data_IF_523668442031
#
_entry.id   IF_523668442031
#
_cell.length_a   1.000
_cell.length_b   1.000
_cell.length_c   1.000
_cell.angle_alpha   90.00
_cell.angle_beta   90.00
_cell.angle_gamma   90.00
#
_symmetry.space_group_name_H-M   'P 1'
#
loop_
_entity.id
_entity.type
_entity.pdbx_description
1 polymer ?
#
# COMPACT_ATOMS: atom_id res chain seq x y z
N UNK A 1 8.69 -2.47 15.02
CA UNK A 1 7.27 -2.87 14.41
C UNK A 1 6.18 -3.44 15.16
N UNK A 2 5.41 -3.09 15.77
CA UNK A 2 4.68 -3.90 16.96
C UNK A 2 2.94 -4.16 15.85
N UNK A 3 3.53 -5.56 15.46
CA UNK A 3 2.36 -6.01 14.96
C UNK A 3 1.10 -6.58 16.18
N UNK A 4 -0.01 -5.69 16.18
CA UNK A 4 -0.71 -5.90 17.66
C UNK A 4 -1.69 -5.25 17.15
N UNK A 5 -3.50 -5.90 17.31
CA UNK A 5 -4.59 -4.45 17.67
C UNK A 5 -3.86 -4.48 18.70
N UNK A 6 -3.30 -3.55 19.43
CA UNK A 6 -3.43 -2.90 20.46
C UNK A 6 -5.19 -2.35 21.13
N UNK A 7 -5.53 -1.89 22.21
CA UNK A 7 -6.32 -1.70 22.65
C UNK A 7 -6.57 -0.34 22.01
N UNK A 8 -5.72 0.55 21.32
CA UNK A 8 -5.66 1.82 20.76
C UNK A 8 -6.57 1.40 19.35
N UNK A 9 -6.33 0.22 18.68
CA UNK A 9 -6.91 -0.16 17.28
C UNK A 9 -8.02 -0.14 17.43
N UNK A 10 -8.59 -1.29 18.23
CA UNK A 10 -10.21 -1.85 19.15
C UNK A 10 -10.48 0.24 19.02
N UNK A 11 -10.37 0.72 19.94
CA UNK A 11 -11.00 1.80 20.94
C UNK A 11 -11.32 2.95 19.60
N UNK A 12 -9.88 2.55 18.57
CA UNK A 12 -10.50 3.87 17.53
C UNK A 12 -11.61 2.88 16.56
N UNK A 13 -11.35 1.88 16.24
CA UNK A 13 -12.86 1.45 15.46
C UNK A 13 -14.01 1.32 16.00
N UNK A 14 -14.21 0.72 17.44
CA UNK A 14 -15.68 1.22 18.03
C UNK A 14 -16.02 2.57 17.93
N UNK A 15 -15.02 3.49 18.34
CA UNK A 15 -15.45 4.88 18.08
C UNK A 15 -15.95 5.32 16.86
N UNK A 16 -15.03 5.05 15.82
CA UNK A 16 -15.67 5.41 14.39
C UNK A 16 -17.32 4.38 14.46
N UNK A 17 -17.50 3.29 15.08
CA UNK A 17 -18.55 2.66 14.51
C UNK A 17 -19.57 3.52 15.36
N UNK A 18 -19.41 3.90 16.82
CA UNK A 18 -20.44 4.55 18.03
C UNK A 18 -20.61 6.08 17.00
N UNK A 19 -19.47 6.79 16.17
CA UNK A 19 -20.33 8.08 15.76
C UNK A 19 -21.23 8.05 14.49
N UNK A 20 -20.64 6.74 14.01
CA UNK A 20 -21.77 6.51 12.43
C UNK A 20 -22.99 5.51 12.71
N UNK A 21 -23.38 5.40 13.86
CA UNK A 21 -24.14 4.65 14.68
C UNK A 21 -24.30 3.15 14.17
N UNK A 22 -23.33 2.48 13.60
CA UNK A 22 -23.04 0.79 13.10
C UNK A 22 -22.40 0.10 14.39
N UNK A 23 -22.89 -1.22 14.02
CA UNK A 23 -22.75 -2.15 15.41
C UNK A 23 -21.48 -2.62 15.49
N UNK A 24 -21.14 -2.96 16.88
CA UNK A 24 -19.87 -3.25 17.17
C UNK A 24 -19.59 -4.47 16.93
N UNK A 25 -18.28 -4.93 16.02
CA UNK A 25 -17.52 -6.00 15.73
C UNK A 25 -17.70 -7.18 16.54
N UNK A 26 -18.05 -8.03 17.43
CA UNK A 26 -17.35 -8.74 18.96
C UNK A 26 -16.67 -9.81 18.38
N UNK A 27 -16.24 -9.97 17.31
CA UNK A 27 -14.80 -10.87 16.84
C UNK A 27 -13.75 -10.42 17.08
N UNK A 28 -13.48 -9.20 17.81
CA UNK A 28 -12.45 -8.18 18.07
C UNK A 28 -11.90 -9.18 19.47
N UNK A 29 -12.73 -9.37 20.01
CA UNK A 29 -12.15 -10.60 21.24
C UNK A 29 -11.44 -11.73 21.24
N UNK A 30 -11.34 -12.52 19.93
CA UNK A 30 -10.21 -13.36 19.23
C UNK A 30 -9.90 -13.01 18.31
N UNK A 31 -9.01 -11.69 18.37
CA UNK A 31 -8.15 -11.26 17.25
C UNK A 31 -6.47 -12.28 17.44
N UNK A 32 -5.83 -11.76 16.21
CA UNK A 32 -4.29 -12.60 16.47
C UNK A 32 -3.31 -11.95 17.44
N UNK A 33 -3.42 -12.48 18.24
CA UNK A 33 -1.95 -12.53 19.43
C UNK A 33 -0.62 -11.46 19.03
N UNK A 34 -0.31 -10.72 19.93
CA UNK A 34 0.46 -9.77 19.85
C UNK A 34 2.22 -10.21 19.50
N UNK A 35 2.72 -9.65 18.44
CA UNK A 35 4.04 -10.25 17.70
C UNK A 35 4.55 -8.63 17.80
N UNK A 36 6.18 -8.41 18.74
CA UNK A 36 6.88 -7.55 18.67
C UNK A 36 7.91 -8.07 17.10
N UNK A 37 8.09 -6.89 15.81
CA UNK A 37 8.78 -7.44 15.56
C UNK A 37 9.87 -6.38 14.26
N UNK A 38 10.13 -6.65 13.19
CA UNK A 38 10.73 -5.70 12.27
C UNK A 38 10.68 -6.10 10.81
N UNK A 39 10.60 -5.35 10.13
CA UNK A 39 10.71 -5.27 8.71
C UNK A 39 11.56 -5.08 8.45
N UNK A 40 12.33 -5.07 7.22
CA UNK A 40 13.75 -4.51 6.39
C UNK A 40 12.64 -4.36 5.07
N UNK A 41 12.81 -3.49 4.14
CA UNK A 41 12.30 -3.38 2.72
C UNK A 41 13.24 -2.78 1.91
N UNK A 42 13.22 -3.22 0.80
CA UNK A 42 14.12 -2.44 -0.58
C UNK A 42 13.37 -2.83 -1.37
N UNK A 43 13.72 -1.69 -2.54
CA UNK A 43 13.21 -1.82 -4.16
C UNK A 43 13.73 -0.77 -4.93
N UNK A 44 13.91 -1.32 -6.00
CA UNK A 44 15.22 -0.98 -7.08
C UNK A 44 13.77 -1.22 -8.29
N UNK A 45 13.77 0.16 -8.70
CA UNK A 45 13.15 0.53 -10.03
C UNK A 45 13.77 1.00 -11.25
N UNK A 46 13.52 0.89 -12.18
CA UNK A 46 14.17 0.97 -13.98
C UNK A 46 13.58 2.37 -13.64
N UNK A 47 13.66 3.90 -14.34
CA UNK A 47 13.21 4.81 -14.93
C UNK A 47 13.48 4.96 -16.38
N UNK A 48 13.15 4.31 -17.16
CA UNK A 48 12.73 4.62 -18.28
C UNK A 48 12.11 5.65 -18.72
N UNK A 49 11.92 7.11 -19.37
CA UNK A 49 10.96 8.06 -19.29
C UNK A 49 11.31 8.59 -20.84
N UNK A 50 10.40 9.41 -21.29
CA UNK A 50 10.42 10.25 -22.07
C UNK A 50 9.52 11.62 -22.23
N UNK A 51 10.02 12.66 -22.97
CA UNK A 51 9.25 14.03 -22.92
C UNK A 51 8.54 14.18 -24.00
N UNK A 52 6.95 13.97 -24.01
CA UNK A 52 6.10 14.66 -24.92
C UNK A 52 5.00 15.68 -24.79
N UNK A 53 5.53 16.78 -25.61
CA UNK A 53 4.95 17.76 -25.78
C UNK A 53 5.12 18.38 -24.14
N UNK A 54 5.76 18.45 -23.30
CA UNK A 54 6.05 18.85 -21.72
C UNK A 54 5.28 18.03 -20.80
N UNK A 55 4.56 16.45 -21.44
CA UNK A 55 4.46 15.84 -20.43
C UNK A 55 5.68 14.65 -20.55
N UNK A 56 5.84 14.31 -19.35
CA UNK A 56 7.00 13.12 -18.97
C UNK A 56 6.05 11.66 -19.16
N UNK A 57 6.73 10.73 -19.98
CA UNK A 57 5.83 9.37 -19.69
C UNK A 57 7.12 8.33 -19.64
N UNK A 58 6.61 7.74 -18.75
CA UNK A 58 7.44 6.36 -18.13
C UNK A 58 6.74 5.13 -17.96
N UNK A 59 7.49 3.90 -18.20
CA UNK A 59 7.61 3.19 -17.51
C UNK A 59 8.45 2.16 -16.54
N UNK A 60 8.24 2.02 -15.71
CA UNK A 60 8.68 1.68 -13.92
C UNK A 60 8.87 0.27 -13.85
N UNK A 61 9.29 -0.58 -14.04
CA UNK A 61 9.70 -2.05 -13.93
C UNK A 61 10.65 -1.96 -12.79
N UNK A 62 10.04 -2.49 -11.78
CA UNK A 62 10.60 -2.97 -10.18
C UNK A 62 10.49 -4.14 -9.88
N UNK A 63 11.52 -4.27 -8.82
CA UNK A 63 11.43 -5.66 -8.06
C UNK A 63 11.83 -4.34 -6.35
N UNK A 64 10.89 -5.68 -5.61
CA UNK A 64 10.65 -4.72 -4.32
C UNK A 64 10.99 -6.40 -3.28
N UNK A 65 11.57 -6.21 -2.43
CA UNK A 65 11.71 -7.25 -1.29
C UNK A 65 11.53 -7.00 0.04
N UNK A 66 10.44 -7.23 0.57
CA UNK A 66 10.41 -7.25 2.36
C UNK A 66 10.89 -8.42 3.20
N UNK A 67 11.94 -8.49 4.07
CA UNK A 67 12.23 -9.61 4.95
C UNK A 67 12.01 -8.66 6.43
N UNK A 68 11.88 -10.00 7.66
CA UNK A 68 11.57 -9.79 8.57
C UNK A 68 10.86 -10.54 9.23
N UNK A 69 10.62 -11.11 10.76
CA UNK A 69 9.54 -11.74 11.40
C UNK A 69 7.77 -11.06 11.44
N UNK A 70 7.70 -10.48 10.79
CA UNK A 70 6.14 -9.97 10.68
C UNK A 70 5.81 -10.05 9.22
N UNK A 71 6.33 -9.69 7.50
CA UNK A 71 6.18 -9.85 6.54
C UNK A 71 7.71 -10.52 6.06
N UNK A 72 7.34 -11.68 4.77
CA UNK A 72 8.58 -12.06 4.07
C UNK A 72 7.95 -12.19 2.45
N UNK A 73 8.58 -11.25 1.97
CA UNK A 73 8.14 -11.97 -0.01
C UNK A 73 8.90 -10.98 -0.83
N UNK A 74 9.21 -11.47 -1.39
CA UNK A 74 9.56 -10.55 -3.16
C UNK A 74 9.22 -10.32 -4.17
N UNK A 75 8.75 -9.32 -4.49
CA UNK A 75 8.16 -9.00 -5.80
C UNK A 75 8.74 -8.40 -6.76
N UNK A 76 7.61 -8.47 -8.27
CA UNK A 76 8.09 -7.66 -9.37
C UNK A 76 7.42 -6.96 -9.86
N UNK A 77 7.20 -6.61 -10.35
CA UNK A 77 6.03 -4.86 -10.90
C UNK A 77 6.45 -4.30 -12.15
N UNK A 78 5.60 -3.48 -12.71
CA UNK A 78 5.48 -2.44 -13.24
C UNK A 78 4.42 -1.13 -13.30
N UNK A 79 4.98 0.29 -13.27
CA UNK A 79 4.04 0.96 -13.00
C UNK A 79 4.60 1.77 -14.79
N UNK A 80 3.14 2.14 -15.34
CA UNK A 80 3.03 3.06 -16.31
C UNK A 80 2.86 4.43 -15.61
N UNK A 81 3.59 5.59 -15.44
CA UNK A 81 2.83 7.20 -15.30
C UNK A 81 2.95 7.87 -16.61
N UNK A 82 2.23 9.40 -16.41
CA UNK A 82 2.40 10.32 -17.38
C UNK A 82 2.12 11.66 -16.30
N UNK A 83 2.64 12.58 -16.75
CA UNK A 83 2.44 13.55 -15.55
C UNK A 83 3.89 14.66 -15.93
N UNK A 84 3.61 15.82 -15.35
CA UNK A 84 4.78 16.76 -15.37
C UNK A 84 6.35 16.71 -14.74
N UNK A 85 6.34 16.10 -14.14
CA UNK A 85 7.46 16.37 -13.19
C UNK A 85 7.89 14.74 -13.52
N UNK A 86 9.28 13.90 -14.11
CA UNK A 86 10.07 12.91 -14.11
C UNK A 86 10.68 12.60 -12.84
N UNK A 87 10.66 13.15 -11.87
CA UNK A 87 10.90 12.47 -10.81
C UNK A 87 9.45 11.94 -9.78
N UNK A 88 8.62 12.95 -10.12
CA UNK A 88 7.55 12.64 -9.06
C UNK A 88 6.70 11.73 -9.95
N UNK A 89 7.21 11.09 -11.50
CA UNK A 89 6.37 10.10 -12.05
C UNK A 89 7.02 8.35 -11.44
N UNK A 90 8.22 8.51 -11.51
CA UNK A 90 9.51 7.41 -10.95
C UNK A 90 9.01 7.43 -9.68
N UNK A 91 8.15 8.12 -8.68
CA UNK A 91 8.41 7.77 -7.56
C UNK A 91 6.65 7.14 -7.12
N UNK A 92 6.80 5.63 -7.26
CA UNK A 92 5.78 4.40 -7.68
C UNK A 92 6.20 3.38 -6.02
N UNK A 93 5.42 2.65 -5.88
CA UNK A 93 5.76 1.48 -5.18
C UNK A 93 4.23 0.97 -4.85
N UNK A 94 4.31 -0.66 -4.34
CA UNK A 94 2.96 -1.36 -3.70
C UNK A 94 3.26 -1.80 -2.34
N UNK A 95 1.82 -2.14 -1.72
CA UNK A 95 1.60 -3.03 -0.21
C UNK A 95 2.69 -1.99 0.62
N UNK A 96 3.95 -2.66 1.01
CA UNK A 96 4.44 -1.91 2.19
C UNK A 96 5.31 -0.84 1.91
N UNK A 97 5.51 -0.96 0.62
CA UNK A 97 6.65 0.33 -0.14
C UNK A 97 5.99 1.47 -0.75
N UNK A 98 4.44 1.12 -0.77
CA UNK A 98 3.26 2.12 -1.52
C UNK A 98 3.60 3.66 -0.72
N UNK A 99 4.08 4.74 -2.01
CA UNK A 99 3.98 5.93 -1.65
C UNK A 99 2.86 6.60 -0.65
N UNK A 100 2.75 7.26 0.34
CA UNK A 100 1.57 7.94 0.67
C UNK A 100 1.46 9.36 0.74
N UNK A 101 1.21 9.72 -0.80
CA UNK A 101 1.54 10.83 -1.09
C UNK A 101 2.24 11.14 -2.27
N UNK A 102 2.85 12.88 -2.60
CA UNK A 102 3.66 13.37 -2.76
C UNK A 102 5.06 13.38 -2.11
N UNK A 103 6.11 12.32 -2.17
CA UNK A 103 7.33 12.39 -1.66
C UNK A 103 8.39 13.06 -2.17
N UNK A 104 8.65 12.69 -3.51
CA UNK A 104 9.71 13.15 -4.25
C UNK A 104 9.62 14.22 -5.60
N UNK A 105 9.78 15.72 -5.39
CA UNK A 105 9.48 16.18 -6.67
C UNK A 105 10.70 16.79 -7.28
N UNK A 106 10.99 17.21 -8.32
CA UNK A 106 12.17 18.02 -9.17
C UNK A 106 11.94 19.44 -8.72
N UNK A 107 11.18 20.49 -8.14
CA UNK A 107 10.56 21.67 -8.16
C UNK A 107 9.20 20.88 -7.29
N UNK A 108 9.38 22.34 -6.50
CA UNK A 108 8.00 22.17 -5.29
C UNK A 108 7.09 23.33 -5.84
N UNK A 109 7.21 24.04 -7.07
CA UNK A 109 6.71 25.07 -7.59
C UNK A 109 5.69 24.82 -8.35
N UNK A 110 4.80 25.50 -8.91
CA UNK A 110 3.71 25.13 -9.66
C UNK A 110 2.52 24.44 -9.59
N UNK A 111 2.08 24.34 -11.30
CA UNK A 111 1.06 22.87 -11.26
C UNK A 111 2.00 22.02 -11.15
N UNK A 112 1.21 20.74 -10.53
CA UNK A 112 1.71 19.27 -10.16
C UNK A 112 0.20 18.41 -11.13
N UNK A 113 1.11 17.38 -11.62
CA UNK A 113 -0.03 16.66 -12.02
C UNK A 113 1.01 14.90 -12.37
N UNK A 114 0.38 13.84 -12.21
CA UNK A 114 0.69 12.54 -12.57
C UNK A 114 -0.89 11.60 -12.53
N UNK A 115 -0.60 10.82 -13.44
CA UNK A 115 -2.38 9.82 -13.55
C UNK A 115 -0.68 8.48 -13.75
N UNK A 116 -1.75 7.08 -13.30
CA UNK A 116 -0.57 6.03 -13.31
C UNK A 116 -1.18 5.15 -13.04
N UNK A 117 -0.89 3.87 -13.54
CA UNK A 117 -1.47 2.21 -13.26
C UNK A 117 -0.57 1.46 -13.39
N UNK A 118 -0.69 0.87 -12.66
CA UNK A 118 0.58 -0.57 -12.36
C UNK A 118 -0.34 -1.82 -12.18
N UNK A 119 0.81 -2.67 -11.50
CA UNK A 119 0.68 -3.95 -11.53
C UNK A 119 1.77 -4.32 -10.51
N UNK A 120 1.88 -5.29 -8.90
CA UNK A 120 2.89 -5.78 -8.59
C UNK A 120 2.67 -7.17 -8.39
N UNK A 121 3.39 -8.28 -8.74
CA UNK A 121 3.26 -9.96 -8.28
C UNK A 121 3.91 -9.66 -7.23
N UNK A 122 3.46 -10.41 -5.67
CA UNK A 122 4.24 -10.94 -4.96
C UNK A 122 4.08 -12.33 -4.63
N UNK A 123 5.53 -12.91 -4.34
CA UNK A 123 6.07 -14.10 -4.02
C UNK A 123 6.10 -13.92 -2.32
N UNK A 124 4.44 -14.41 -1.60
CA UNK A 124 4.61 -14.02 -0.18
C UNK A 124 5.18 -15.37 0.77
N UNK A 125 5.97 -15.31 1.31
CA UNK A 125 6.74 -16.13 2.32
C UNK A 125 5.61 -16.51 3.28
N UNK A 126 5.93 -15.21 4.07
CA UNK A 126 5.51 -14.90 5.56
C UNK A 126 4.38 -13.50 5.50
N UNK A 127 3.40 -14.06 5.89
CA UNK A 127 2.25 -12.72 6.43
C UNK A 127 1.61 -13.25 7.93
N UNK A 128 2.69 -12.05 8.77
CA UNK A 128 1.89 -12.84 9.98
C UNK A 128 0.17 -12.27 10.61
N UNK A 129 -0.28 -11.56 9.76
CA UNK A 129 -1.56 -10.87 10.21
C UNK A 129 -2.55 -12.14 9.41
N UNK A 130 -2.12 -13.31 8.92
CA UNK A 130 -2.71 -14.42 8.28
C UNK A 130 -1.93 -15.47 8.89
N UNK A 131 -1.30 -15.79 9.61
CA UNK A 131 -0.33 -16.92 10.23
C UNK A 131 -0.40 -17.06 11.50
N UNK A 132 -0.73 -15.51 11.76
CA UNK A 132 -0.92 -15.52 13.75
C UNK A 132 -1.53 -16.39 14.31
N UNK A 133 -1.61 -16.43 15.46
CA UNK A 133 -2.58 -17.62 16.09
C UNK A 133 -3.35 -16.40 16.72
N UNK A 134 -5.36 -16.90 17.22
CA UNK A 134 -5.86 -15.82 17.76
C UNK A 134 -5.60 -15.93 19.15
N UNK A 135 -6.15 -15.15 19.71
CA UNK A 135 -5.76 -14.96 20.97
C UNK A 135 -6.71 -16.27 22.01
N UNK A 136 -8.00 -16.16 21.65
CA UNK A 136 -8.86 -17.38 22.33
C UNK A 136 -8.53 -18.53 21.50
N UNK A 137 -9.23 -18.50 20.65
CA UNK A 137 -9.14 -19.66 20.19
C UNK A 137 -7.86 -20.57 19.49
N UNK A 138 -6.55 -19.75 19.65
CA UNK A 138 -5.30 -20.36 19.43
C UNK A 138 -4.77 -20.45 18.16
N UNK A 139 -5.98 -20.73 17.17
CA UNK A 139 -5.53 -21.47 15.91
C UNK A 139 -5.39 -20.35 14.81
N UNK A 140 -4.66 -20.97 14.14
CA UNK A 140 -4.17 -20.36 12.43
C UNK A 140 -5.52 -20.29 11.78
N UNK A 141 -6.15 -19.16 11.48
CA UNK A 141 -7.11 -19.62 10.81
C UNK A 141 -7.61 -19.82 8.72
N UNK A 142 -6.65 -19.10 8.75
CA UNK A 142 -6.19 -19.53 7.33
C UNK A 142 -5.40 -19.82 6.44
N UNK A 143 -5.15 -20.43 5.39
CA UNK A 143 -3.50 -20.73 4.60
C UNK A 143 -3.82 -19.93 3.78
N UNK A 144 -2.10 -19.36 4.02
CA UNK A 144 -1.45 -18.07 3.08
C UNK A 144 -1.74 -18.83 1.25
N UNK A 145 -2.23 -17.36 0.10
CA UNK A 145 -1.51 -17.67 -0.87
C UNK A 145 -0.14 -17.16 -1.20
N UNK A 146 0.58 -18.51 -2.24
CA UNK A 146 2.01 -17.59 -2.24
C UNK A 146 2.37 -16.86 -3.14
N UNK A 147 1.26 -16.43 -4.07
CA UNK A 147 1.42 -15.52 -5.09
C UNK A 147 0.03 -14.43 -5.00
N UNK A 148 0.33 -13.25 -4.81
CA UNK A 148 -0.60 -12.16 -4.18
C UNK A 148 -0.21 -11.22 -5.31
N UNK A 149 -0.88 -10.59 -6.08
CA UNK A 149 -1.04 -9.93 -7.19
C UNK A 149 -1.84 -8.04 -6.31
N UNK A 150 -1.34 -7.33 -6.91
CA UNK A 150 -1.11 -5.48 -6.56
C UNK A 150 -1.65 -4.96 -7.66
N UNK A 151 -2.75 -4.40 -7.93
CA UNK A 151 -3.18 -3.24 -9.26
C UNK A 151 -3.58 -2.03 -8.18
N UNK A 152 -3.07 -0.94 -9.16
CA UNK A 152 -3.41 -0.22 -8.84
C UNK A 152 -3.47 1.10 -9.63
N UNK A 153 -4.19 1.99 -9.80
CA UNK A 153 -4.61 3.12 -10.85
C UNK A 153 -5.15 4.02 -10.06
N UNK A 154 -4.22 5.24 -10.24
CA UNK A 154 -4.38 6.43 -9.84
C UNK A 154 -4.09 7.93 -10.20
N UNK A 155 -4.55 9.13 -9.81
CA UNK A 155 -4.28 10.40 -10.27
C UNK A 155 -3.98 11.41 -8.82
N UNK A 156 -3.23 12.22 -9.22
CA UNK A 156 -2.67 13.34 -8.52
C UNK A 156 -2.32 14.26 -9.06
N UNK A 157 -2.97 15.48 -8.43
CA UNK A 157 -3.41 16.85 -8.99
C UNK A 157 -2.83 17.68 -7.79
N UNK A 158 -2.16 18.81 -8.10
CA UNK A 158 -1.75 19.64 -7.02
C UNK A 158 -1.54 21.00 -7.68
N UNK A 159 -1.13 22.06 -6.66
CA UNK A 159 -1.18 23.62 -7.30
C UNK A 159 -0.50 23.92 -5.94
N UNK A 160 1.03 24.19 -5.82
CA UNK A 160 1.62 24.97 -4.42
C UNK A 160 0.87 25.84 -3.62
N UNK A 161 0.55 25.48 -2.71
CA UNK A 161 1.88 24.31 -2.00
C UNK A 161 0.86 22.69 -1.82
N UNK A 162 -0.21 22.61 -2.54
CA UNK A 162 -1.36 21.57 -1.83
C UNK A 162 -1.78 20.72 -3.03
N UNK A 163 -1.62 19.37 -3.14
CA UNK A 163 -2.03 18.24 -3.62
C UNK A 163 -2.98 16.78 -3.30
N UNK A 164 -3.68 16.20 -4.81
CA UNK A 164 -4.79 15.63 -3.66
C UNK A 164 -4.29 14.71 -4.71
N UNK A 165 -4.24 13.29 -4.45
CA UNK A 165 -3.89 12.61 -4.80
C UNK A 165 -5.40 11.23 -4.17
N UNK A 166 -5.42 10.22 -5.54
CA UNK A 166 -6.37 9.64 -5.18
C UNK A 166 -6.03 8.43 -5.75
N UNK A 167 -6.48 7.04 -5.13
CA UNK A 167 -5.60 5.88 -5.73
C UNK A 167 -6.82 4.83 -5.44
N UNK A 168 -6.98 3.85 -6.77
CA UNK A 168 -7.90 2.57 -6.69
C UNK A 168 -7.05 1.37 -6.64
N UNK A 169 -6.96 0.54 -5.84
CA UNK A 169 -6.09 -0.74 -5.28
C UNK A 169 -7.40 -1.63 -5.13
N UNK A 170 -6.42 -2.74 -5.94
CA UNK A 170 -6.97 -4.20 -6.36
C UNK A 170 -6.01 -5.27 -5.16
N UNK A 171 -6.29 -5.75 -4.93
CA UNK A 171 -5.29 -6.57 -4.58
C UNK A 171 -6.26 -8.26 -4.56
N UNK A 172 -5.75 -9.72 -5.05
CA UNK A 172 -6.03 -10.71 -5.69
C UNK A 172 -5.92 -11.62 -3.86
N UNK A 173 -7.02 -12.55 -4.08
CA UNK A 173 -7.08 -13.27 -2.39
C UNK A 173 -5.86 -13.63 -1.65
N UNK A 174 -5.26 -13.39 -0.49
CA UNK A 174 -4.23 -13.35 -0.17
C UNK A 174 -4.21 -14.94 0.69
N UNK A 175 -5.21 -15.57 0.68
CA UNK A 175 -5.47 -16.78 1.41
C UNK A 175 -6.39 -17.72 0.64
N UNK A 176 -6.07 -18.73 0.67
CA UNK A 176 -6.87 -19.81 -0.16
C UNK A 176 -8.55 -19.80 -0.45
N UNK A 177 -9.00 -19.50 1.01
CA UNK A 177 -10.45 -19.36 0.95
C UNK A 177 -11.24 -18.11 0.85
N UNK A 178 -10.39 -16.99 0.79
CA UNK A 178 -10.62 -15.77 0.63
C UNK A 178 -10.63 -15.03 -0.68
N UNK A 179 -11.42 -14.12 -1.22
CA UNK A 179 -11.43 -13.60 -2.87
C UNK A 179 -10.82 -12.10 -2.50
N UNK A 180 -10.50 -11.54 -3.85
CA UNK A 180 -9.86 -10.64 -4.08
C UNK A 180 -10.88 -9.52 -3.43
N UNK A 181 -9.54 -8.44 -2.56
CA UNK A 181 -10.36 -7.25 -2.23
C UNK A 181 -9.85 -5.92 -3.10
N UNK A 182 -11.01 -4.77 -2.54
CA UNK A 182 -10.47 -3.22 -3.24
C UNK A 182 -10.79 -2.60 -2.43
N UNK A 183 -9.73 -1.67 -2.74
CA UNK A 183 -9.17 0.04 -1.57
C UNK A 183 -9.49 0.89 -2.04
N UNK A 184 -9.67 1.90 -1.72
CA UNK A 184 -9.59 3.49 -2.23
C UNK A 184 -8.56 4.08 -1.17
N UNK A 185 -7.18 4.48 -1.90
CA UNK A 185 -6.40 5.32 -1.06
C UNK A 185 -6.51 7.03 -1.44
N UNK A 186 -7.18 7.77 -0.42
CA UNK A 186 -7.23 9.05 -0.35
C UNK A 186 -5.53 10.20 0.09
N UNK A 187 -4.79 11.06 -0.45
CA UNK A 187 -3.92 11.91 0.47
C UNK A 187 -4.12 13.19 -0.09
N UNK A 188 -4.07 14.14 0.83
CA UNK A 188 -3.34 15.57 1.03
C UNK A 188 -2.17 15.72 1.09
N UNK A 189 -1.13 16.26 -0.11
CA UNK A 189 -0.08 16.45 0.70
C UNK A 189 0.09 17.86 0.53
N UNK A 190 0.73 18.41 1.51
CA UNK A 190 1.81 19.75 1.52
C UNK A 190 3.09 19.58 0.86
N UNK A 191 3.34 20.76 0.15
CA UNK A 191 4.60 20.62 -0.67
C UNK A 191 4.96 22.27 -0.55
N UNK A 192 6.12 22.26 -0.28
CA UNK A 192 7.13 23.54 -0.36
C UNK A 192 8.55 23.36 -0.25
#
# INVERSE_FOLDING_TARGET
>A
MLLAPTQAVRKYKIKAHEIIGAEKYHAWDDQIENRYGYTVKGMLSMTPSMDILGANVGLYPEVSAVTGNLFQYVAYGATIAIGNDKTFNSDNGFGLLAPRGLMHMSDTSGFKYKIFAGMERRDVNRNYTLEGKTIQTKQTTVSLNKTVDEYQVGATIGYAPVAFTLAFNKVTSEFKTGDDYSFINGAITFFF
#
